data_IF_635737824439
#
_entry.id   IF_635737824439
#
_cell.length_a   1.000
_cell.length_b   1.000
_cell.length_c   1.000
_cell.angle_alpha   90.00
_cell.angle_beta   90.00
_cell.angle_gamma   90.00
#
_symmetry.space_group_name_H-M   'P 1'
#
loop_
_entity.id
_entity.type
_entity.pdbx_description
1 polymer ?
#
# COMPACT_ATOMS: atom_id res chain seq x y z
N UNK A 1 11.61 2.47 22.26
CA UNK A 1 11.92 2.28 21.05
C UNK A 1 12.31 3.49 20.18
N UNK A 2 13.10 2.37 18.69
CA UNK A 2 13.58 3.35 18.15
C UNK A 2 12.72 4.06 17.12
N UNK A 3 13.38 5.60 16.71
CA UNK A 3 12.20 6.06 15.46
C UNK A 3 12.26 5.08 14.51
N UNK A 4 12.80 4.20 14.22
CA UNK A 4 12.69 3.47 12.74
C UNK A 4 11.95 1.91 13.06
N UNK A 5 11.60 1.71 14.42
CA UNK A 5 10.95 1.00 15.00
C UNK A 5 9.62 1.43 15.17
N UNK A 6 9.07 3.19 15.06
CA UNK A 6 7.84 3.08 14.96
C UNK A 6 7.17 3.35 13.55
N UNK A 7 8.16 4.04 12.76
CA UNK A 7 8.22 3.87 11.36
C UNK A 7 7.80 2.51 10.80
N UNK A 8 8.69 1.45 11.06
CA UNK A 8 8.11 0.01 10.80
C UNK A 8 6.81 -0.14 11.07
N UNK A 9 6.18 0.45 12.36
CA UNK A 9 5.09 0.08 12.65
C UNK A 9 4.13 0.80 11.99
N UNK A 10 3.53 1.59 11.36
CA UNK A 10 3.30 3.17 10.78
C UNK A 10 3.07 2.50 9.52
N UNK A 11 4.55 1.93 8.71
CA UNK A 11 4.31 1.31 7.39
C UNK A 11 3.42 0.11 7.42
N UNK A 12 3.52 -0.77 8.49
CA UNK A 12 2.81 -1.80 8.47
C UNK A 12 1.31 -1.42 8.88
N UNK A 13 1.08 -0.78 9.75
CA UNK A 13 -0.26 -0.20 9.91
C UNK A 13 -1.02 0.28 8.33
N UNK A 14 -0.17 1.21 7.90
CA UNK A 14 -0.71 1.73 6.91
C UNK A 14 -0.71 0.55 5.54
N UNK A 15 -0.26 -0.72 5.49
CA UNK A 15 -0.25 -1.54 4.61
C UNK A 15 -1.22 -2.48 4.63
N UNK A 16 -1.63 -2.78 6.48
CA UNK A 16 -2.73 -3.48 6.65
C UNK A 16 -4.18 -2.81 6.57
N UNK A 17 -4.26 -1.58 6.90
CA UNK A 17 -5.43 -0.24 6.40
C UNK A 17 -5.62 -0.61 4.85
N UNK A 18 -4.94 -0.57 4.09
CA UNK A 18 -4.83 -1.01 2.34
C UNK A 18 -5.06 0.05 2.03
N UNK A 19 -4.71 1.66 2.65
CA UNK A 19 -5.28 2.66 2.21
C UNK A 19 -4.33 3.31 1.37
N UNK A 20 -4.30 3.68 0.04
CA UNK A 20 -3.10 3.94 -0.71
C UNK A 20 -2.66 5.46 -0.72
N UNK A 21 -4.01 6.43 -0.02
CA UNK A 21 -3.88 7.70 0.62
C UNK A 21 -3.19 8.05 1.68
N UNK A 22 -3.12 7.27 3.09
CA UNK A 22 -1.89 6.58 3.64
C UNK A 22 -0.31 6.52 3.26
N UNK A 23 -0.71 5.52 2.62
CA UNK A 23 0.84 4.90 2.00
C UNK A 23 0.92 6.34 1.34
N UNK A 24 0.54 6.67 1.02
CA UNK A 24 1.64 8.24 -0.58
C UNK A 24 1.74 8.90 0.93
N UNK A 25 0.90 9.62 1.82
CA UNK A 25 1.40 10.27 2.45
C UNK A 25 2.11 9.98 3.29
N UNK A 26 2.30 8.93 4.28
CA UNK A 26 4.09 8.11 4.60
C UNK A 26 4.82 8.15 3.83
N UNK A 27 5.33 8.09 2.57
CA UNK A 27 5.86 7.88 1.01
C UNK A 27 6.43 9.67 1.50
N UNK A 28 5.90 10.60 1.34
CA UNK A 28 6.15 11.75 1.34
C UNK A 28 7.17 12.28 2.55
N UNK A 29 5.98 11.90 3.73
CA UNK A 29 6.83 12.29 5.12
C UNK A 29 8.08 11.76 5.09
N UNK A 30 8.50 9.84 4.51
CA UNK A 30 10.02 9.55 4.62
C UNK A 30 10.98 10.19 3.73
N UNK A 31 10.22 10.54 2.73
CA UNK A 31 11.07 11.45 2.13
C UNK A 31 11.76 12.38 2.98
N UNK A 32 11.02 12.78 3.70
CA UNK A 32 11.50 14.30 4.73
C UNK A 32 12.23 13.74 5.75
N UNK A 33 12.09 12.54 6.14
CA UNK A 33 12.85 12.73 7.55
C UNK A 33 14.04 12.07 7.35
N UNK A 34 15.03 13.41 7.62
CA UNK A 34 16.19 13.44 8.34
C UNK A 34 16.86 12.65 9.70
N UNK A 35 16.16 11.87 10.30
CA UNK A 35 16.38 11.03 11.10
C UNK A 35 16.69 9.67 10.60
N UNK A 36 16.33 8.79 9.80
CA UNK A 36 16.50 7.67 9.43
C UNK A 36 17.94 7.89 8.74
N UNK A 37 18.46 6.88 8.29
CA UNK A 37 19.63 6.68 7.18
C UNK A 37 19.23 6.18 5.97
N UNK A 38 19.84 6.99 4.70
CA UNK A 38 18.92 6.30 3.25
C UNK A 38 18.53 5.21 3.20
N UNK A 39 19.63 4.09 3.61
CA UNK A 39 19.31 2.84 3.23
C UNK A 39 17.57 2.37 4.31
N UNK A 40 17.64 2.94 5.59
CA UNK A 40 15.98 2.67 6.29
C UNK A 40 15.24 3.32 5.45
N UNK A 41 15.22 4.31 5.31
CA UNK A 41 14.67 4.73 4.59
C UNK A 41 13.96 4.52 2.82
N UNK A 42 14.75 4.06 2.50
CA UNK A 42 14.79 3.66 0.64
C UNK A 42 13.79 2.43 1.40
N UNK A 43 14.36 1.42 2.30
CA UNK A 43 13.89 0.15 2.46
C UNK A 43 12.39 0.68 3.00
N UNK A 44 11.55 1.58 3.74
CA UNK A 44 10.59 1.30 4.56
C UNK A 44 9.68 2.26 3.07
N UNK A 45 10.23 2.83 2.26
CA UNK A 45 9.55 3.46 0.76
C UNK A 45 9.11 2.35 -0.45
N UNK A 46 10.34 1.64 -0.27
CA UNK A 46 10.54 0.33 -1.28
C UNK A 46 9.22 -0.36 -0.84
N UNK A 47 8.70 -0.77 0.34
CA UNK A 47 7.57 -1.54 1.01
C UNK A 47 6.81 -0.74 0.59
N UNK A 48 6.48 0.53 0.78
CA UNK A 48 5.05 1.21 0.69
C UNK A 48 4.58 1.09 -0.64
N UNK A 49 5.64 1.39 -1.78
CA UNK A 49 5.68 1.33 -3.47
C UNK A 49 4.56 -0.33 -4.03
N UNK A 50 5.97 -1.38 -3.46
CA UNK A 50 5.24 -3.23 -3.76
C UNK A 50 3.74 -2.35 -3.26
N UNK A 51 3.29 -2.86 -2.18
CA UNK A 51 2.06 -2.83 -1.69
C UNK A 51 0.84 -1.48 -1.81
N UNK A 52 1.44 -0.47 -2.55
CA UNK A 52 0.18 0.26 -3.14
C UNK A 52 0.10 -0.18 -4.88
N UNK A 53 1.19 -0.83 -5.35
CA UNK A 53 1.16 -1.58 -6.72
C UNK A 53 0.18 -2.65 -6.97
N UNK A 54 0.91 -3.78 -5.57
CA UNK A 54 -0.45 -4.88 -5.13
C UNK A 54 -1.86 -4.45 -5.54
N UNK A 55 -2.31 -3.44 -4.20
CA UNK A 55 -3.29 -3.17 -4.18
C UNK A 55 -4.28 -2.39 -5.86
N UNK A 56 -2.88 -1.91 -6.49
CA UNK A 56 -4.00 -1.67 -7.87
C UNK A 56 -4.03 -2.41 -8.89
N UNK A 57 -3.52 -3.42 -8.35
CA UNK A 57 -3.49 -5.01 -9.42
C UNK A 57 -4.64 -5.46 -8.98
N UNK A 58 -4.62 -5.87 -7.45
CA UNK A 58 -5.55 -6.75 -7.35
C UNK A 58 -7.52 -5.65 -7.24
N UNK A 59 -7.24 -4.50 -7.10
CA UNK A 59 -8.81 -4.01 -7.38
C UNK A 59 -8.87 -3.87 -9.48
N UNK A 60 -7.45 -3.84 -9.70
CA UNK A 60 -8.25 -4.10 -11.13
C UNK A 60 -8.68 -5.94 -11.81
N UNK A 61 -7.87 -6.68 -11.16
CA UNK A 61 -8.61 -7.70 -11.28
C UNK A 61 -9.63 -8.57 -10.55
N UNK A 62 -9.98 -7.38 -9.67
CA UNK A 62 -11.44 -7.83 -8.97
C UNK A 62 -12.38 -7.07 -9.91
N UNK A 63 -11.96 -6.07 -10.22
CA UNK A 63 -13.20 -5.19 -11.41
C UNK A 63 -13.10 -6.35 -12.56
N UNK A 64 -12.38 -6.62 -13.21
CA UNK A 64 -12.26 -7.65 -14.24
C UNK A 64 -12.98 -8.84 -13.92
N UNK A 65 -13.02 -8.90 -12.82
CA UNK A 65 -14.04 -10.87 -12.36
C UNK A 65 -15.44 -10.28 -12.74
N UNK A 66 -15.25 -9.09 -11.94
CA UNK A 66 -16.99 -8.27 -11.82
C UNK A 66 -17.81 -8.35 -13.09
N UNK A 67 -16.68 -7.56 -14.24
CA UNK A 67 -17.26 -7.32 -15.67
C UNK A 67 -17.37 -9.17 -15.88
N UNK A 68 -16.86 -9.62 -16.17
CA UNK A 68 -16.78 -11.34 -16.76
C UNK A 68 -18.11 -12.14 -16.05
N UNK A 69 -18.29 -11.61 -14.85
CA UNK A 69 -19.70 -12.12 -14.12
C UNK A 69 -20.84 -11.15 -15.15
N UNK A 70 -20.55 -10.04 -14.87
CA UNK A 70 -21.85 -9.28 -15.25
C UNK A 70 -21.80 -9.46 -17.02
N UNK A 71 -21.00 -9.85 -17.60
CA UNK A 71 -21.30 -10.18 -18.86
C UNK A 71 -21.79 -11.54 -19.43
N UNK A 72 -21.24 -12.46 -18.18
CA UNK A 72 -22.42 -14.11 -18.49
C UNK A 72 -23.42 -14.38 -17.71
N UNK A 73 -24.15 -12.95 -17.32
CA UNK A 73 -26.04 -12.89 -17.03
C UNK A 73 -26.17 -12.89 -15.67
N UNK A 74 -25.35 -12.97 -14.71
CA UNK A 74 -24.98 -13.38 -13.59
C UNK A 74 -26.61 -12.97 -12.60
N UNK A 75 -27.02 -14.73 -12.34
CA UNK A 75 -28.23 -14.78 -11.87
C UNK A 75 -27.90 -14.22 -10.54
N UNK A 76 -28.67 -13.58 -9.38
CA UNK A 76 -28.96 -13.23 -8.65
C UNK A 76 -30.28 -14.63 -7.85
N UNK A 77 -29.81 -14.76 -6.76
CA UNK A 77 -30.49 -15.79 -6.20
C UNK A 77 -31.14 -15.31 -4.68
#
# INVERSE_FOLDING_TARGET
MTHLDEVITAVDAAIARNVIREMNVLLCELSEDSRLTREERFTQQQRLRIAVFKHSAEKQALAEQRRHWLARGGIIH
#
